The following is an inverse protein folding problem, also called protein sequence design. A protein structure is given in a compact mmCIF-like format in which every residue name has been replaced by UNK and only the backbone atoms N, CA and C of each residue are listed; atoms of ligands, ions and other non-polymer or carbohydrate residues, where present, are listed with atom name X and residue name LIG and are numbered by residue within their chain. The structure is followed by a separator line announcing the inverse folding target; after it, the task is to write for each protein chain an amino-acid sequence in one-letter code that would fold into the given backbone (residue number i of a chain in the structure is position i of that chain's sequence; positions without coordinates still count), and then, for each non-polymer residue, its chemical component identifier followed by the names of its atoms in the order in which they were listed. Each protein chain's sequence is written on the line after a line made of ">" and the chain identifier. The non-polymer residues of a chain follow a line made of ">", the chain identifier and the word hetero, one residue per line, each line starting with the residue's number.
data_IF_015507966145
#
_entry.id   IF_015507966145
#
_cell.length_a   1.000
_cell.length_b   1.000
_cell.length_c   1.000
_cell.angle_alpha   90.00
_cell.angle_beta   90.00
_cell.angle_gamma   90.00
#
_symmetry.space_group_name_H-M   'P 1'
#
loop_
_entity.id
_entity.type
_entity.pdbx_description
1 polymer ?
#
# COMPACT_ATOMS: atom_id res chain seq x y z
N UNK A 1 -7.55 -9.31 27.69
CA UNK A 1 -8.69 -9.29 27.79
C UNK A 1 -9.09 -8.02 27.20
N UNK A 2 -8.57 -7.40 25.91
CA UNK A 2 -8.91 -6.18 25.23
C UNK A 2 -9.96 -5.53 24.99
N UNK A 3 -10.74 -4.62 25.60
CA UNK A 3 -11.88 -4.30 25.52
C UNK A 3 -12.58 -4.06 24.15
N UNK A 4 -13.27 -4.25 23.91
CA UNK A 4 -14.02 -4.21 22.40
C UNK A 4 -14.90 -2.76 22.54
N UNK A 5 -15.02 -2.04 23.50
CA UNK A 5 -16.19 -1.15 23.55
C UNK A 5 -15.64 0.22 23.19
N UNK A 6 -15.15 0.66 22.64
CA UNK A 6 -15.18 2.26 21.59
C UNK A 6 -15.02 2.43 21.17
N UNK A 7 -16.71 2.15 20.04
CA UNK A 7 -16.92 2.58 18.97
C UNK A 7 -16.97 3.79 18.74
N UNK A 8 -15.94 4.43 18.16
CA UNK A 8 -15.87 5.98 18.39
C UNK A 8 -16.63 6.76 16.77
N UNK A 9 -17.19 7.70 17.33
CA UNK A 9 -17.73 8.70 16.41
C UNK A 9 -16.79 9.00 15.40
N UNK A 10 -15.70 9.25 15.30
CA UNK A 10 -14.67 9.66 14.58
C UNK A 10 -14.14 9.29 13.10
N UNK A 11 -14.34 8.39 12.53
CA UNK A 11 -13.89 8.06 11.18
C UNK A 11 -15.07 8.93 10.09
N UNK A 12 -15.95 9.15 10.54
CA UNK A 12 -16.72 9.95 9.44
C UNK A 12 -16.61 11.53 9.50
N UNK A 13 -15.92 12.00 10.78
CA UNK A 13 -15.46 13.34 10.95
C UNK A 13 -14.16 13.47 10.08
N UNK A 14 -12.81 12.17 10.23
CA UNK A 14 -12.09 12.16 9.65
C UNK A 14 -12.05 12.44 8.21
N UNK A 15 -13.01 11.66 7.73
CA UNK A 15 -13.32 11.38 6.18
C UNK A 15 -14.11 12.73 5.62
N UNK A 16 -14.78 13.43 6.01
CA UNK A 16 -14.53 15.14 6.36
C UNK A 16 -13.93 15.79 5.72
N UNK A 17 -12.88 15.77 6.89
CA UNK A 17 -11.54 16.42 6.94
C UNK A 17 -10.85 16.12 5.38
N UNK A 18 -11.01 14.91 5.50
CA UNK A 18 -10.27 14.21 4.26
C UNK A 18 -10.66 14.84 2.47
N UNK A 19 -11.91 14.89 2.88
CA UNK A 19 -12.87 15.45 1.96
C UNK A 19 -12.39 17.71 1.98
N UNK A 20 -12.37 18.14 3.11
CA UNK A 20 -12.13 19.52 2.61
C UNK A 20 -10.82 19.66 2.11
N UNK A 21 -10.04 18.96 3.04
CA UNK A 21 -8.26 19.29 2.58
C UNK A 21 -8.34 18.81 0.81
N UNK A 22 -9.05 17.98 0.57
CA UNK A 22 -8.22 17.39 -1.06
C UNK A 22 -9.00 18.60 -1.97
N UNK A 23 -9.83 19.60 -1.49
CA UNK A 23 -10.71 20.51 -2.58
C UNK A 23 -9.98 21.54 -3.08
N UNK A 24 -8.34 21.85 -2.45
CA UNK A 24 -7.51 22.54 -2.76
C UNK A 24 -6.41 22.14 -3.20
N UNK A 25 -6.68 22.02 -4.85
CA UNK A 25 -5.89 21.07 -5.94
C UNK A 25 -4.01 21.72 -5.45
N UNK A 26 -4.68 23.08 -5.34
CA UNK A 26 -2.99 23.96 -5.20
C UNK A 26 -1.97 23.67 -4.22
N UNK A 27 -2.86 23.50 -2.99
CA UNK A 27 -2.31 23.69 -1.77
C UNK A 27 -1.44 22.22 -1.53
N UNK A 28 -2.45 21.00 -1.87
CA UNK A 28 -1.97 19.44 -1.81
C UNK A 28 -1.17 19.60 -2.61
N UNK A 29 -1.02 19.92 -3.74
CA UNK A 29 0.06 19.84 -4.59
C UNK A 29 1.43 20.28 -4.05
N UNK A 30 1.43 21.76 -3.70
CA UNK A 30 2.47 22.19 -2.89
C UNK A 30 3.13 22.16 -1.41
N UNK A 31 1.89 21.01 -0.66
CA UNK A 31 2.40 20.20 0.10
C UNK A 31 3.12 19.21 -0.35
N UNK A 32 2.67 18.71 -0.96
CA UNK A 32 3.03 16.85 -1.63
C UNK A 32 4.69 17.70 -2.04
N UNK A 33 4.72 18.50 -2.48
CA UNK A 33 6.28 18.48 -3.22
C UNK A 33 7.55 19.09 -1.91
N UNK A 34 6.86 19.71 -1.26
CA UNK A 34 7.56 20.13 0.22
C UNK A 34 7.51 18.78 0.76
N UNK A 35 6.67 17.48 0.82
CA UNK A 35 7.01 16.42 1.85
C UNK A 35 7.96 15.41 1.17
N UNK A 36 8.04 15.69 -0.66
CA UNK A 36 8.79 14.99 -1.22
C UNK A 36 10.26 15.21 -1.18
N UNK A 37 10.47 16.37 -1.02
CA UNK A 37 12.09 17.21 -1.04
C UNK A 37 12.17 16.89 0.54
N UNK A 38 11.75 16.74 1.75
CA UNK A 38 11.90 16.60 2.87
C UNK A 38 12.22 15.42 3.70
N UNK A 39 11.51 14.10 3.05
CA UNK A 39 11.29 12.90 3.44
C UNK A 39 12.52 12.79 4.11
N UNK A 40 13.75 13.05 3.60
CA UNK A 40 14.75 12.66 4.06
C UNK A 40 14.95 13.07 5.49
N UNK A 41 14.87 13.95 5.87
CA UNK A 41 15.23 14.95 6.89
C UNK A 41 13.94 14.46 8.54
N UNK A 42 13.03 14.23 7.19
CA UNK A 42 11.63 14.43 7.94
C UNK A 42 10.88 13.01 8.61
N UNK A 43 11.89 11.83 8.06
CA UNK A 43 11.24 10.39 8.11
C UNK A 43 11.06 10.14 9.19
N UNK A 44 11.66 10.47 10.72
CA UNK A 44 11.56 10.02 12.06
C UNK A 44 9.58 10.62 12.25
N UNK A 45 9.45 11.72 12.07
CA UNK A 45 7.89 12.38 12.07
C UNK A 45 7.58 11.74 11.24
N UNK A 46 7.22 11.16 9.59
CA UNK A 46 6.44 10.51 9.38
C UNK A 46 6.47 8.95 10.10
N UNK A 47 7.29 8.25 11.13
CA UNK A 47 7.52 7.18 11.40
C UNK A 47 6.64 7.12 12.54
N UNK A 48 6.83 8.61 12.94
CA UNK A 48 5.82 8.69 14.62
C UNK A 48 4.11 9.25 14.21
N UNK A 49 3.89 9.28 13.10
CA UNK A 49 2.73 9.86 12.23
C UNK A 49 1.23 9.21 12.93
N UNK A 50 0.33 9.58 13.35
CA UNK A 50 -0.89 8.99 13.69
C UNK A 50 -1.32 8.48 12.59
N UNK A 51 -1.90 6.88 13.11
CA UNK A 51 -2.50 6.22 11.81
C UNK A 51 -3.76 6.65 11.40
N UNK A 52 -4.34 6.94 10.07
CA UNK A 52 -5.44 6.99 9.70
C UNK A 52 -6.60 5.84 9.33
N UNK A 53 -8.44 6.36 9.46
CA UNK A 53 -9.12 5.02 9.35
C UNK A 53 -8.71 4.25 8.18
N UNK A 54 -8.21 4.67 6.92
CA UNK A 54 -7.77 3.93 6.01
C UNK A 54 -6.88 2.79 5.83
N UNK A 55 -7.35 1.74 5.52
CA UNK A 55 -6.67 0.87 5.00
C UNK A 55 -5.85 0.38 4.17
N UNK A 56 -4.49 0.61 4.10
CA UNK A 56 -3.68 -0.06 2.96
C UNK A 56 -3.05 -1.27 2.88
N UNK A 57 -2.96 -2.14 1.75
CA UNK A 57 -2.92 -3.41 1.53
C UNK A 57 -1.54 -3.11 0.22
N UNK A 58 -0.43 -3.61 0.79
CA UNK A 58 0.79 -3.48 -0.55
C UNK A 58 1.05 -5.03 -0.98
N UNK A 59 0.68 -5.17 -2.13
CA UNK A 59 0.77 -6.47 -3.39
C UNK A 59 2.04 -5.94 -3.74
N UNK A 60 3.52 -6.95 -3.66
CA UNK A 60 4.17 -6.95 -4.51
C UNK A 60 4.95 -5.64 -3.75
N UNK A 61 5.28 -5.66 -2.29
CA UNK A 61 5.68 -4.56 -1.27
C UNK A 61 6.88 -4.04 -1.62
N UNK A 62 8.24 -5.00 -2.09
CA UNK A 62 9.63 -5.20 -2.37
C UNK A 62 9.96 -4.52 -1.10
N UNK A 63 10.92 -3.43 -1.04
CA UNK A 63 11.47 -2.24 0.03
C UNK A 63 10.68 -1.29 1.00
N UNK A 64 9.28 -1.32 0.23
CA UNK A 64 8.22 -0.59 0.85
C UNK A 64 8.00 0.49 0.35
N UNK A 65 8.80 1.21 -0.83
CA UNK A 65 8.85 2.84 -1.63
C UNK A 65 7.24 3.56 -1.96
N UNK A 66 6.46 2.56 -2.02
CA UNK A 66 5.21 2.65 -1.91
C UNK A 66 4.51 3.21 -0.31
N UNK A 67 4.51 2.37 0.22
CA UNK A 67 3.91 2.08 1.65
C UNK A 67 4.72 3.05 2.42
N UNK A 68 5.69 3.99 1.77
CA UNK A 68 6.62 4.41 2.70
C UNK A 68 5.82 6.13 2.47
N UNK A 69 5.44 6.04 1.03
CA UNK A 69 4.58 7.61 0.54
C UNK A 69 3.49 7.82 1.64
N UNK A 70 2.32 6.49 1.40
CA UNK A 70 1.17 6.37 2.51
C UNK A 70 1.68 7.02 3.63
N UNK A 71 2.42 6.63 4.52
CA UNK A 71 3.01 7.05 5.81
C UNK A 71 3.20 8.46 5.72
N UNK A 72 3.87 8.82 4.52
CA UNK A 72 4.51 10.62 4.60
C UNK A 72 3.43 11.23 4.77
N UNK A 73 2.00 10.97 3.74
CA UNK A 73 0.88 11.40 3.66
C UNK A 73 0.36 12.02 4.85
N UNK A 74 0.55 10.86 6.02
CA UNK A 74 0.01 11.02 7.34
C UNK A 74 0.55 12.28 8.03
N UNK A 75 1.58 12.60 7.49
CA UNK A 75 1.85 14.10 8.04
C UNK A 75 1.75 15.19 7.57
N UNK A 76 0.61 15.70 6.69
CA UNK A 76 -0.03 16.10 5.75
C UNK A 76 -1.50 15.91 6.04
N UNK A 77 -1.72 14.91 6.78
CA UNK A 77 -3.37 14.57 6.83
C UNK A 77 -3.01 12.72 7.18
N UNK A 78 -3.47 12.69 8.81
CA UNK A 78 -3.41 10.78 8.75
C UNK A 78 -4.53 10.36 8.92
N UNK A 79 -4.51 9.72 7.41
CA UNK A 79 -5.08 9.38 6.60
C UNK A 79 -5.21 7.57 6.35
N UNK A 80 -4.22 7.39 6.64
CA UNK A 80 -3.62 5.97 5.95
C UNK A 80 -3.08 4.98 7.24
N UNK A 81 -3.27 3.70 7.22
CA UNK A 81 -3.00 2.28 8.09
C UNK A 81 -2.07 1.27 7.44
N UNK A 82 -1.15 1.21 7.14
CA UNK A 82 -0.61 -0.03 6.44
C UNK A 82 -1.07 -1.29 7.37
N UNK A 83 -2.13 -1.56 6.84
CA UNK A 83 -2.62 -3.20 7.20
C UNK A 83 -1.81 -4.37 6.84
N UNK A 84 -1.18 -4.55 6.01
CA UNK A 84 -0.95 -5.98 5.57
C UNK A 84 0.09 -5.40 3.99
N UNK A 85 1.59 -6.22 3.70
CA UNK A 85 2.46 -6.02 2.87
C UNK A 85 2.89 -7.24 2.31
N UNK A 86 2.59 -7.76 1.17
CA UNK A 86 2.80 -9.26 1.04
C UNK A 86 4.10 -8.44 -0.41
N UNK A 87 5.11 -10.08 -0.41
CA UNK A 87 6.46 -10.21 -1.02
C UNK A 87 7.24 -11.42 -0.75
N UNK A 88 7.57 -11.54 -1.90
CA UNK A 88 8.86 -13.07 -2.03
C UNK A 88 9.97 -12.72 -1.33
N UNK A 89 10.76 -11.65 -1.80
CA UNK A 89 12.07 -11.40 -1.63
C UNK A 89 12.60 -10.93 -0.15
N UNK A 90 12.49 -11.78 0.53
CA UNK A 90 12.85 -11.82 2.42
C UNK A 90 14.06 -10.65 2.09
N UNK A 91 15.03 -10.33 1.59
CA UNK A 91 15.74 -9.31 1.52
C UNK A 91 15.07 -7.64 1.39
N UNK A 92 14.17 -7.83 0.52
CA UNK A 92 13.23 -6.73 0.42
C UNK A 92 12.40 -6.24 1.59
N UNK A 93 11.79 -7.67 1.99
CA UNK A 93 11.07 -7.54 3.35
C UNK A 93 11.55 -7.22 4.58
N UNK A 94 13.00 -7.74 4.77
CA UNK A 94 13.57 -7.59 5.94
C UNK A 94 13.83 -5.46 5.73
N UNK A 95 14.15 -5.36 4.66
CA UNK A 95 14.00 -3.54 4.39
C UNK A 95 12.82 -3.01 4.91
N UNK A 96 11.83 -3.59 4.26
CA UNK A 96 10.56 -3.16 4.62
C UNK A 96 9.78 -3.16 6.05
N UNK A 97 10.42 -4.16 6.73
CA UNK A 97 9.94 -4.37 8.34
C UNK A 97 10.97 -3.50 8.90
N UNK A 98 12.38 -3.02 9.04
CA UNK A 98 13.34 -2.02 9.45
C UNK A 98 12.90 -0.51 9.29
N UNK A 99 12.08 -0.45 8.32
CA UNK A 99 11.89 0.99 7.71
C UNK A 99 10.79 1.24 8.66
N UNK A 100 9.71 0.66 8.31
CA UNK A 100 8.28 0.76 8.33
C UNK A 100 7.30 -0.08 9.32
N UNK A 101 7.82 -0.78 10.28
CA UNK A 101 7.58 -1.27 11.51
C UNK A 101 6.50 -2.48 11.07
N UNK A 102 6.18 -2.88 9.92
CA UNK A 102 5.33 -4.01 9.65
C UNK A 102 6.13 -4.82 8.92
N UNK A 103 5.85 -6.31 9.20
CA UNK A 103 6.75 -7.06 8.72
C UNK A 103 5.62 -7.75 7.74
N UNK A 104 6.43 -8.32 6.53
CA UNK A 104 5.38 -8.34 5.07
C UNK A 104 5.23 -10.08 5.46
N UNK A 105 3.97 -10.24 4.66
CA UNK A 105 3.90 -11.90 3.98
C UNK A 105 4.46 -12.05 3.58
N UNK A 106 5.24 -13.09 3.52
CA UNK A 106 6.64 -14.07 2.65
C UNK A 106 5.44 -15.00 1.86
N UNK A 107 5.08 -14.21 0.55
CA UNK A 107 4.20 -15.07 0.03
C UNK A 107 4.28 -14.59 -1.90
N UNK A 108 3.47 -15.97 -2.27
CA UNK A 108 3.86 -15.82 -3.81
C UNK A 108 2.63 -15.16 -4.45
N UNK A 109 1.90 -14.23 -4.28
CA UNK A 109 1.32 -13.92 -5.06
C UNK A 109 0.29 -14.11 -6.48
N UNK A 110 1.48 -14.73 -7.43
CA UNK A 110 0.86 -15.34 -8.51
C UNK A 110 0.20 -16.92 -8.12
N UNK A 111 0.61 -17.69 -7.35
CA UNK A 111 -0.12 -18.77 -6.87
C UNK A 111 -1.58 -18.16 -6.35
N UNK A 112 -2.12 -17.16 -5.94
CA UNK A 112 -3.02 -16.92 -5.88
C UNK A 112 -3.64 -16.09 -6.82
N UNK A 113 -3.33 -16.42 -8.18
CA UNK A 113 -4.35 -15.59 -9.39
C UNK A 113 -5.24 -16.89 -10.25
N UNK A 114 -5.11 -17.48 -9.51
CA UNK A 114 -6.22 -18.67 -9.87
C UNK A 114 -7.73 -18.79 -8.79
N UNK A 115 -7.43 -18.85 -7.68
CA UNK A 115 -8.26 -19.09 -6.60
C UNK A 115 -7.51 -17.77 -5.27
N UNK A 116 -8.52 -16.89 -4.94
CA UNK A 116 -8.32 -15.92 -4.63
C UNK A 116 -8.72 -15.63 -3.62
N UNK A 117 -9.88 -17.07 -3.22
CA UNK A 117 -10.37 -17.19 -1.63
C UNK A 117 -9.29 -17.13 -0.31
N UNK A 118 -8.16 -17.56 -0.53
CA UNK A 118 -7.23 -17.47 0.31
C UNK A 118 -6.69 -15.88 0.76
N UNK A 119 -6.31 -14.93 -0.44
CA UNK A 119 -6.05 -13.89 -0.44
C UNK A 119 -6.89 -13.18 0.15
N UNK A 120 -8.03 -13.16 -0.25
CA UNK A 120 -9.53 -12.18 0.36
C UNK A 120 -9.53 -12.70 1.88
N UNK A 121 -9.45 -13.82 2.78
CA UNK A 121 -9.46 -14.04 3.68
C UNK A 121 -7.84 -13.37 4.44
N UNK A 122 -7.21 -13.51 3.79
CA UNK A 122 -5.89 -12.74 4.22
C UNK A 122 -5.92 -11.11 4.70
N UNK A 123 -6.69 -10.37 3.48
CA UNK A 123 -6.81 -9.14 3.32
C UNK A 123 -7.72 -8.51 4.69
N UNK A 124 -9.10 -9.63 4.50
CA UNK A 124 -9.59 -9.00 5.29
C UNK A 124 -9.53 -9.09 6.64
N UNK A 125 -8.82 -9.95 6.92
CA UNK A 125 -8.15 -10.31 8.59
C UNK A 125 -7.25 -9.49 8.97
N UNK A 126 -6.57 -9.00 7.67
CA UNK A 126 -5.70 -7.63 8.29
C UNK A 126 -6.37 -6.38 8.51
N UNK A 127 -7.72 -6.23 8.17
CA UNK A 127 -8.73 -5.26 8.36
C UNK A 127 -9.08 -4.74 9.19
N UNK A 128 -8.71 -3.50 9.90
CA UNK A 128 -9.19 -3.34 11.48
C UNK A 128 -10.99 -3.31 11.40
N UNK A 129 -11.53 -3.18 10.43
CA UNK A 129 -12.81 -3.16 10.56
C UNK A 129 -13.23 -3.77 9.28
N UNK A 130 -14.32 -4.65 9.38
CA UNK A 130 -15.50 -5.09 7.53
C UNK A 130 -15.65 -4.23 6.45
N UNK A 131 -15.82 -2.82 7.28
CA UNK A 131 -16.54 -1.63 6.62
C UNK A 131 -15.62 -0.34 6.29
N UNK A 132 -14.02 -0.83 6.98
CA UNK A 132 -13.16 0.44 6.96
C UNK A 132 -12.74 0.49 5.29
N UNK A 133 -12.18 1.81 4.98
CA UNK A 133 -12.20 2.12 3.68
C UNK A 133 -10.97 1.22 3.49
N UNK A 134 -10.82 0.38 2.06
CA UNK A 134 -9.60 0.08 1.84
C UNK A 134 -8.98 0.89 0.23
N UNK A 135 -7.38 0.76 0.77
CA UNK A 135 -6.58 0.84 -1.04
C UNK A 135 -5.65 -0.12 -0.58
N UNK A 136 -5.84 -0.60 -2.02
CA UNK A 136 -5.22 -2.02 -2.58
C UNK A 136 -4.32 -1.20 -3.42
N UNK A 137 -2.96 -1.20 -3.26
CA UNK A 137 -1.66 -0.88 -4.10
C UNK A 137 -1.31 -2.18 -4.51
N UNK A 138 -0.20 -1.77 -5.35
CA UNK A 138 0.84 -2.80 -5.62
C UNK A 138 1.32 -2.55 -6.97
N UNK A 139 3.00 -2.41 -7.20
CA UNK A 139 4.19 -2.34 -7.87
C UNK A 139 4.18 -3.97 -8.37
N UNK A 140 2.97 -3.78 -9.39
CA UNK A 140 3.62 -5.73 -10.18
C UNK A 140 4.82 -5.22 -10.82
N UNK A 141 6.10 -6.37 -10.88
CA UNK A 141 6.81 -6.26 -11.48
C UNK A 141 7.12 -5.57 -12.78
N UNK A 142 7.73 -4.37 -12.94
CA UNK A 142 7.46 -4.04 -14.23
C UNK A 142 8.78 -4.71 -15.16
N UNK A 143 9.09 -5.74 -14.97
CA UNK A 143 10.53 -5.97 -16.12
C UNK A 143 10.23 -6.01 -17.45
N UNK A 144 9.20 -6.42 -18.04
CA UNK A 144 8.69 -6.59 -19.20
C UNK A 144 8.61 -5.23 -20.32
N UNK A 145 8.56 -3.90 -19.29
CA UNK A 145 8.44 -2.56 -19.69
C UNK A 145 10.01 -1.82 -19.69
N UNK A 146 10.83 -2.21 -18.63
CA UNK A 146 12.13 -1.43 -19.34
C UNK A 146 12.80 -1.30 -20.61
N UNK A 147 12.83 -0.29 -21.01
CA UNK A 147 14.07 0.05 -22.34
C UNK A 147 15.15 -0.31 -21.83
N UNK A 148 15.78 -0.63 -21.39
CA UNK A 148 17.02 -1.25 -20.65
C UNK A 148 17.46 -2.95 -21.07
N UNK A 149 16.75 -3.26 -22.10
CA UNK A 149 17.10 -4.73 -22.96
C UNK A 149 17.00 -4.49 -23.93
N UNK A 150 18.62 -4.99 -24.33
CA UNK A 150 19.13 -4.83 -25.39
C UNK A 150 18.47 -6.21 -26.57
N UNK A 151 18.10 -4.92 -27.75
CA UNK A 151 17.60 -6.33 -28.82
C UNK A 151 16.94 -7.76 -29.17
N UNK A 152 16.81 -8.53 -28.18
CA UNK A 152 16.55 -10.17 -28.25
C UNK A 152 15.33 -10.31 -27.38
N UNK A 153 14.61 -9.79 -27.12
CA UNK A 153 13.40 -10.23 -26.17
C UNK A 153 11.98 -10.05 -26.24
N UNK A 154 11.65 -10.07 -27.95
CA UNK A 154 10.30 -9.82 -28.32
C UNK A 154 9.48 -11.74 -27.94
N UNK A 155 9.89 -12.51 -27.26
CA UNK A 155 9.53 -13.57 -27.25
C UNK A 155 9.78 -14.38 -25.73
N UNK A 156 9.99 -13.62 -24.46
CA UNK A 156 9.92 -13.83 -23.41
C UNK A 156 8.33 -13.79 -22.92
N UNK A 157 7.85 -15.38 -22.67
CA UNK A 157 6.76 -15.45 -21.83
C UNK A 157 6.19 -14.73 -20.78
N UNK A 158 7.05 -14.45 -19.75
CA UNK A 158 7.08 -13.74 -18.72
C UNK A 158 6.68 -12.18 -19.21
N UNK A 159 6.73 -11.62 -19.86
CA UNK A 159 6.17 -10.33 -20.30
C UNK A 159 4.87 -10.51 -20.46
N UNK A 160 3.99 -11.41 -21.27
CA UNK A 160 2.36 -10.71 -21.30
C UNK A 160 1.75 -11.95 -20.10
N UNK A 161 2.17 -12.42 -19.18
CA UNK A 161 1.40 -13.21 -18.47
C UNK A 161 1.39 -12.51 -16.86
N UNK A 162 2.63 -11.27 -16.39
CA UNK A 162 2.11 -10.94 -15.29
C UNK A 162 1.34 -9.61 -14.59
N UNK A 163 0.99 -8.81 -15.97
CA UNK A 163 0.46 -7.77 -15.71
C UNK A 163 -1.28 -8.33 -15.56
N UNK A 164 -1.40 -9.36 -16.13
CA UNK A 164 -2.91 -10.02 -16.42
C UNK A 164 -2.97 -10.19 -15.32
N UNK A 165 -2.12 -11.20 -14.31
CA UNK A 165 -2.31 -11.99 -13.54
C UNK A 165 -2.29 -11.14 -12.27
N UNK A 166 -1.26 -9.94 -11.63
CA UNK A 166 -1.46 -9.24 -10.69
C UNK A 166 -3.08 -8.65 -10.22
N UNK A 167 -3.32 -7.59 -11.79
CA UNK A 167 -4.80 -7.43 -11.85
C UNK A 167 -5.89 -8.54 -11.22
N UNK A 168 -5.98 -9.72 -11.46
CA UNK A 168 -6.47 -10.37 -11.54
C UNK A 168 -6.71 -11.07 -9.69
N UNK A 169 -5.07 -10.88 -9.39
CA UNK A 169 -5.44 -10.80 -7.97
C UNK A 169 -6.08 -9.55 -6.76
N UNK A 170 -6.28 -8.28 -7.82
CA UNK A 170 -7.07 -7.08 -7.01
C UNK A 170 -8.59 -7.43 -7.43
N UNK A 171 -8.46 -8.14 -8.40
CA UNK A 171 -10.15 -7.94 -9.37
C UNK A 171 -11.26 -8.22 -7.68
N UNK A 172 -10.93 -9.07 -7.08
CA UNK A 172 -11.94 -9.31 -5.91
C UNK A 172 -12.61 -8.18 -5.09
N UNK A 173 -11.48 -7.07 -5.12
CA UNK A 173 -11.72 -5.63 -4.45
C UNK A 173 -12.01 -4.76 -5.32
N UNK A 174 -11.85 -4.80 -6.13
CA UNK A 174 -12.73 -3.41 -7.53
C UNK A 174 -14.30 -3.58 -7.52
N UNK A 175 -15.14 -2.30 -7.22
CA UNK A 175 -15.96 -2.19 -7.43
C UNK A 175 -16.79 -2.61 -8.73
#
# INVERSE_FOLDING_TARGET
>A
MIDRRSGTKEPVAMLAELGRFARSRNTVREAGIELALSLDTKWEEVRSSPLGPVDVVDMFSGCGGMSAGFLAANTLLPAYRLAMAIDIDAVAMKTYEMNLGLKPLNDDLHAHSHNQDALVRMVNASRRAPDAPLVLIGCAPCQGFSSHRNAGGAADVRNSLFVRRASRACEPFLP
#
